data_IF_805706254037
#
_entry.id   IF_805706254037
#
_cell.length_a   1.000
_cell.length_b   1.000
_cell.length_c   1.000
_cell.angle_alpha   90.00
_cell.angle_beta   90.00
_cell.angle_gamma   90.00
#
_symmetry.space_group_name_H-M   'P 1'
#
loop_
_entity.id
_entity.type
_entity.pdbx_description
1 polymer ?
#
# COMPACT_ATOMS: atom_id res chain seq x y z
N UNK A 1 37.14 14.63 51.14
CA UNK A 1 36.71 15.31 49.92
C UNK A 1 36.38 13.55 49.02
N UNK A 2 35.59 12.81 49.50
CA UNK A 2 33.91 13.22 48.76
C UNK A 2 33.65 12.64 47.32
N UNK A 3 33.85 11.18 47.13
CA UNK A 3 33.22 10.62 46.00
C UNK A 3 31.90 10.66 46.28
N UNK A 4 31.11 11.16 45.55
CA UNK A 4 29.81 10.93 45.81
C UNK A 4 29.30 10.95 44.22
N UNK A 5 29.54 9.78 43.51
CA UNK A 5 28.64 9.60 42.36
C UNK A 5 27.43 9.28 42.46
N UNK A 6 26.09 9.73 42.67
CA UNK A 6 25.11 9.17 42.78
C UNK A 6 24.56 8.92 41.41
N UNK A 7 24.01 7.29 41.56
CA UNK A 7 23.99 6.65 39.93
C UNK A 7 22.22 7.60 40.08
N UNK A 8 21.66 7.87 38.59
CA UNK A 8 20.45 8.17 38.88
C UNK A 8 19.28 6.92 38.83
N UNK A 9 18.40 6.77 39.16
CA UNK A 9 17.53 5.84 38.75
C UNK A 9 17.25 5.39 37.75
N UNK A 10 17.81 4.45 37.29
CA UNK A 10 16.66 4.09 36.05
C UNK A 10 15.58 3.35 35.69
N UNK A 11 15.25 3.66 35.02
CA UNK A 11 13.39 4.18 34.57
C UNK A 11 13.43 2.14 33.93
N UNK A 12 12.62 1.21 34.98
CA UNK A 12 12.34 0.34 34.56
C UNK A 12 11.37 -0.09 33.15
N UNK A 13 11.42 -0.18 32.03
CA UNK A 13 11.39 -0.09 30.50
C UNK A 13 10.18 -1.75 31.08
N UNK A 14 8.65 -1.05 31.33
CA UNK A 14 8.46 -1.96 31.56
C UNK A 14 7.78 -3.12 30.31
N UNK A 15 7.91 -4.09 30.13
CA UNK A 15 7.67 -5.15 28.49
C UNK A 15 6.31 -5.36 28.69
N UNK A 16 5.66 -4.47 27.94
CA UNK A 16 4.28 -4.40 27.26
C UNK A 16 4.19 -5.69 25.98
N UNK A 17 3.67 -6.88 26.04
CA UNK A 17 3.35 -7.81 25.25
C UNK A 17 2.15 -7.30 24.03
N UNK A 18 2.07 -7.25 23.57
CA UNK A 18 1.51 -6.95 22.39
C UNK A 18 0.84 -8.48 21.74
N UNK A 19 -0.62 -8.38 22.05
CA UNK A 19 -1.15 -9.61 21.13
C UNK A 19 -2.43 -9.13 20.01
N UNK A 20 -2.38 -10.02 18.93
CA UNK A 20 -2.84 -9.28 17.71
C UNK A 20 -4.07 -10.74 17.76
N UNK A 21 -5.00 -10.22 17.37
CA UNK A 21 -6.10 -11.55 17.23
C UNK A 21 -6.58 -11.31 15.72
N UNK A 22 -6.12 -10.87 14.66
CA UNK A 22 -6.41 -10.75 13.54
C UNK A 22 -6.30 -11.65 12.60
N UNK A 23 -6.73 -11.56 11.36
CA UNK A 23 -6.21 -12.60 10.54
C UNK A 23 -4.35 -12.62 10.61
N UNK A 24 -4.76 -14.18 9.86
CA UNK A 24 -3.21 -15.02 9.95
C UNK A 24 -2.31 -14.02 8.95
N UNK A 25 -0.59 -13.69 9.41
CA UNK A 25 0.13 -13.16 7.53
C UNK A 25 -0.57 -13.85 6.73
N UNK A 26 -0.61 -14.94 6.68
CA UNK A 26 -0.99 -15.48 5.00
C UNK A 26 -2.26 -14.54 4.68
N UNK A 27 -2.97 -15.17 5.30
CA UNK A 27 -4.73 -14.30 5.40
C UNK A 27 -4.40 -13.35 5.08
N UNK A 28 -4.13 -12.21 5.55
CA UNK A 28 -3.60 -10.77 5.23
C UNK A 28 -2.66 -10.52 3.85
N UNK A 29 -2.01 -11.12 3.59
CA UNK A 29 -1.15 -11.20 2.72
C UNK A 29 -1.94 -11.86 1.00
N UNK A 30 -2.83 -13.22 1.25
CA UNK A 30 -3.92 -13.24 0.51
C UNK A 30 -4.96 -12.17 -0.22
N UNK A 31 -5.54 -11.57 1.29
CA UNK A 31 -6.25 -10.46 0.69
C UNK A 31 -6.01 -9.22 -0.28
N UNK A 32 -4.65 -8.93 0.51
CA UNK A 32 -3.72 -8.08 -0.31
C UNK A 32 -3.40 -7.99 -1.56
N UNK A 33 -2.70 -9.23 -1.95
CA UNK A 33 -3.10 -9.99 -3.48
C UNK A 33 -4.52 -9.81 -4.22
N UNK A 34 -5.58 -10.38 -3.57
CA UNK A 34 -6.49 -10.02 -4.62
C UNK A 34 -6.72 -8.29 -4.52
N UNK A 35 -6.62 -7.59 -3.50
CA UNK A 35 -6.90 -6.19 -3.51
C UNK A 35 -5.95 -5.68 -4.96
N UNK A 36 -4.67 -6.17 -5.00
CA UNK A 36 -3.44 -5.39 -5.91
C UNK A 36 -4.27 -5.76 -7.57
N UNK A 37 -4.61 -7.26 -7.45
CA UNK A 37 -4.92 -7.76 -8.80
C UNK A 37 -5.91 -6.94 -9.68
N UNK A 38 -7.34 -6.29 -7.86
CA UNK A 38 -8.40 -5.70 -8.66
C UNK A 38 -7.97 -4.43 -9.22
N UNK A 39 -7.19 -3.89 -8.67
CA UNK A 39 -6.90 -2.38 -8.46
C UNK A 39 -5.86 -2.20 -9.81
N UNK A 40 -5.00 -3.39 -10.40
CA UNK A 40 -4.38 -3.24 -12.23
C UNK A 40 -5.55 -3.24 -13.03
N UNK A 41 -6.34 -4.00 -12.80
CA UNK A 41 -7.95 -4.19 -13.69
C UNK A 41 -8.61 -2.69 -13.58
N UNK A 42 -7.77 -1.31 -13.49
CA UNK A 42 -8.52 -0.03 -13.20
C UNK A 42 -9.54 0.08 -13.19
N UNK A 43 -10.24 0.62 -13.79
CA UNK A 43 -11.91 0.90 -14.09
C UNK A 43 -12.88 -0.07 -14.55
N UNK A 44 -11.73 -1.08 -14.89
CA UNK A 44 -12.94 -2.82 -15.47
C UNK A 44 -12.70 -2.94 -17.07
N UNK A 45 -13.57 -4.22 -17.60
CA UNK A 45 -12.63 -4.48 -18.77
C UNK A 45 -13.91 -3.27 -19.34
N UNK A 46 -15.17 -3.26 -19.42
CA UNK A 46 -15.71 -1.84 -19.51
C UNK A 46 -15.52 -0.95 -20.24
N UNK A 47 -14.38 -0.05 -19.49
CA UNK A 47 -13.93 1.27 -19.39
C UNK A 47 -12.82 0.81 -20.34
N UNK A 48 -11.77 -0.19 -20.19
CA UNK A 48 -10.35 -0.63 -21.39
C UNK A 48 -11.22 -0.19 -22.52
N UNK A 49 -12.05 -1.37 -22.73
CA UNK A 49 -12.68 -1.46 -24.17
C UNK A 49 -12.92 -0.19 -24.80
N UNK A 50 -14.03 0.59 -23.91
CA UNK A 50 -14.00 2.12 -24.62
C UNK A 50 -12.65 3.11 -24.73
N UNK A 51 -11.70 2.63 -24.35
CA UNK A 51 -10.20 3.76 -24.55
C UNK A 51 -10.16 2.98 -25.98
N UNK A 52 -9.89 1.59 -25.71
CA UNK A 52 -9.66 0.66 -27.45
C UNK A 52 -9.96 1.24 -28.57
N UNK A 53 -11.75 1.16 -28.31
CA UNK A 53 -12.67 1.62 -29.10
C UNK A 53 -12.63 3.13 -29.69
N UNK A 54 -12.12 3.91 -28.75
CA UNK A 54 -11.26 5.69 -29.30
C UNK A 54 -10.12 5.26 -29.90
N UNK A 55 -9.68 4.19 -30.39
CA UNK A 55 -8.05 4.03 -31.03
C UNK A 55 -6.98 4.54 -29.62
N UNK A 56 -7.26 4.67 -28.05
CA UNK A 56 -6.48 4.93 -27.23
C UNK A 56 -6.19 3.72 -26.54
N UNK A 57 -4.82 3.95 -26.05
CA UNK A 57 -3.89 3.02 -24.93
C UNK A 57 -4.59 3.33 -23.84
N UNK A 58 -4.99 2.36 -22.94
CA UNK A 58 -4.88 2.21 -20.92
C UNK A 58 -3.66 3.41 -20.66
N UNK A 59 -4.45 3.33 -19.61
CA UNK A 59 -2.80 4.49 -18.78
C UNK A 59 -1.30 3.45 -18.72
N UNK A 60 -2.11 2.10 -18.14
CA UNK A 60 -0.70 1.15 -17.97
C UNK A 60 0.12 1.17 -19.54
N UNK A 61 -0.69 0.17 -20.52
CA UNK A 61 -0.46 -0.16 -21.29
C UNK A 61 0.53 1.29 -22.19
N UNK A 62 0.17 2.44 -21.65
CA UNK A 62 1.31 3.79 -22.31
C UNK A 62 2.74 4.03 -21.08
N UNK A 63 2.33 3.56 -20.05
CA UNK A 63 3.84 2.95 -19.21
C UNK A 63 4.54 2.05 -19.70
N UNK A 64 3.78 0.36 -20.17
CA UNK A 64 4.90 0.09 -20.59
C UNK A 64 5.11 0.15 -22.20
N UNK A 65 4.95 1.05 -22.61
CA UNK A 65 5.33 1.20 -23.92
C UNK A 65 6.67 2.35 -23.81
N UNK A 66 6.31 3.09 -22.70
CA UNK A 66 7.20 4.24 -22.52
C UNK A 66 8.57 3.96 -21.89
N UNK A 67 8.55 2.65 -20.81
CA UNK A 67 9.68 2.27 -20.10
C UNK A 67 10.23 1.05 -20.69
N UNK A 68 11.97 1.07 -20.63
CA UNK A 68 12.14 -0.30 -20.74
C UNK A 68 11.73 -1.26 -19.86
N UNK A 69 11.64 -2.68 -20.36
CA UNK A 69 11.07 -3.65 -19.19
C UNK A 69 11.74 -4.42 -17.75
N UNK A 70 10.76 -3.98 -17.06
CA UNK A 70 11.51 -4.54 -15.80
C UNK A 70 12.12 -2.81 -14.85
N UNK A 71 11.77 -1.69 -15.46
CA UNK A 71 12.40 -0.60 -15.16
C UNK A 71 11.36 0.53 -14.23
N UNK A 72 10.03 -0.02 -14.93
CA UNK A 72 8.81 0.79 -13.94
C UNK A 72 8.53 -0.13 -12.70
N UNK A 73 8.68 1.18 -11.24
CA UNK A 73 7.98 1.04 -10.03
C UNK A 73 7.08 0.95 -9.99
N UNK A 74 5.89 1.03 -9.20
CA UNK A 74 4.47 1.66 -9.23
C UNK A 74 4.37 1.92 -7.65
N UNK A 75 4.51 3.03 -7.90
CA UNK A 75 3.68 3.76 -6.34
C UNK A 75 2.60 3.88 -6.22
N UNK A 76 1.74 3.87 -5.02
CA UNK A 76 0.29 4.07 -4.84
C UNK A 76 -0.80 3.18 -5.29
N UNK A 77 -0.39 2.06 -5.86
CA UNK A 77 -1.27 1.11 -6.00
C UNK A 77 -2.85 0.97 -5.57
N UNK A 78 -2.99 1.14 -4.29
CA UNK A 78 -4.22 1.21 -3.54
C UNK A 78 -4.87 2.34 -3.38
N UNK A 79 -4.24 3.84 -3.92
CA UNK A 79 -4.13 5.01 -3.54
C UNK A 79 -5.64 5.24 -4.03
N UNK A 80 -6.69 5.82 -2.90
CA UNK A 80 -8.09 6.46 -3.49
C UNK A 80 -8.26 8.14 -3.06
N UNK A 81 -8.87 7.89 -3.94
CA UNK A 81 -9.74 9.47 -3.26
C UNK A 81 -10.00 9.59 -1.36
N UNK A 82 -9.55 10.35 -1.01
CA UNK A 82 -10.41 10.44 0.77
C UNK A 82 -11.22 11.39 1.12
N UNK A 83 -12.12 11.50 0.45
CA UNK A 83 -13.44 11.99 0.62
C UNK A 83 -14.09 11.16 1.37
N UNK A 84 -14.80 11.66 2.23
CA UNK A 84 -15.36 11.55 3.55
C UNK A 84 -17.46 11.41 2.96
N UNK A 85 -17.39 12.62 1.85
CA UNK A 85 -18.63 13.10 1.35
C UNK A 85 -18.71 12.57 -0.01
N UNK A 86 -20.31 11.77 0.18
CA UNK A 86 -20.87 10.56 -1.00
C UNK A 86 -21.21 12.24 -2.21
N UNK A 87 -20.63 12.96 -2.44
CA UNK A 87 -21.34 13.83 -3.73
C UNK A 87 -20.03 14.38 -4.46
N UNK A 88 -19.47 13.50 -5.43
CA UNK A 88 -18.87 13.57 -6.71
C UNK A 88 -18.85 12.39 -7.26
#
# INVERSE_FOLDING_TARGET
>A
MSDDASAAPGSERKQITYSYDGPSMREAVATLTEKKDKYRGMGGGERIQKQHDANKLTARERVDLLFDDGTFFEYGLLAHHQSQSPQM
#
